data_IF_879185724516
#
_entry.id   IF_879185724516
#
_cell.length_a   1.000
_cell.length_b   1.000
_cell.length_c   1.000
_cell.angle_alpha   90.00
_cell.angle_beta   90.00
_cell.angle_gamma   90.00
#
_symmetry.space_group_name_H-M   'P 1'
#
loop_
_entity.id
_entity.type
_entity.pdbx_description
1 polymer ?
#
# COMPACT_ATOMS: atom_id res chain seq x y z
N UNK A 1 4.66 -9.92 -14.11
CA UNK A 1 5.86 -9.90 -13.87
C UNK A 1 6.25 -8.97 -12.83
N UNK A 2 6.48 -9.73 -11.73
CA UNK A 2 7.16 -8.39 -10.97
C UNK A 2 8.00 -7.42 -11.18
N UNK A 3 7.99 -6.17 -10.81
CA UNK A 3 8.49 -4.87 -11.11
C UNK A 3 10.54 -5.35 -11.00
N UNK A 4 10.97 -4.34 -11.50
CA UNK A 4 12.59 -4.73 -11.01
C UNK A 4 12.24 -4.70 -9.53
N UNK A 5 13.37 -4.73 -9.04
CA UNK A 5 13.82 -4.61 -7.21
C UNK A 5 13.76 -2.88 -6.99
N UNK A 6 14.60 -1.86 -7.86
CA UNK A 6 14.22 -0.49 -7.60
C UNK A 6 12.69 -0.21 -7.59
N UNK A 7 11.92 -0.80 -8.66
CA UNK A 7 10.61 -0.28 -8.91
C UNK A 7 9.83 -0.71 -7.60
N UNK A 8 10.35 -2.16 -6.85
CA UNK A 8 9.27 -2.26 -5.92
C UNK A 8 9.55 -1.66 -4.46
N UNK A 9 10.81 -1.31 -4.41
CA UNK A 9 11.37 -0.65 -3.20
C UNK A 9 10.34 0.88 -3.27
N UNK A 10 10.61 1.49 -4.47
CA UNK A 10 9.76 3.10 -4.68
C UNK A 10 8.40 2.58 -4.09
N UNK A 11 7.58 1.47 -4.74
CA UNK A 11 6.37 1.15 -4.51
C UNK A 11 6.56 1.71 -2.99
N UNK A 12 6.62 0.28 -1.99
CA UNK A 12 6.78 0.32 -0.79
C UNK A 12 7.18 1.95 -0.28
N UNK A 13 8.02 2.35 -0.36
CA UNK A 13 8.28 4.00 0.39
C UNK A 13 6.99 4.93 -0.26
N UNK A 14 6.32 5.06 -1.54
CA UNK A 14 5.61 5.99 -1.81
C UNK A 14 3.94 5.41 -1.19
N UNK A 15 4.31 4.25 -1.48
CA UNK A 15 2.90 4.00 -0.45
C UNK A 15 2.58 3.76 0.99
N UNK A 16 3.95 3.45 1.68
CA UNK A 16 3.91 3.91 3.14
C UNK A 16 4.25 5.18 3.47
N UNK A 17 4.91 6.11 2.85
CA UNK A 17 4.37 7.76 2.82
C UNK A 17 2.63 7.98 2.93
N UNK A 18 2.02 8.02 1.87
CA UNK A 18 0.75 7.94 1.29
C UNK A 18 0.22 7.48 2.67
N UNK A 19 -0.03 6.36 2.49
CA UNK A 19 -0.74 5.91 3.96
C UNK A 19 -0.59 6.01 5.21
N UNK A 20 0.77 6.37 5.84
CA UNK A 20 0.91 6.56 7.10
C UNK A 20 0.73 8.15 7.36
N UNK A 21 0.50 9.39 5.98
CA UNK A 21 0.12 10.83 6.02
C UNK A 21 -1.49 10.49 6.32
N UNK A 22 -2.23 9.59 5.19
CA UNK A 22 -3.64 9.58 5.19
C UNK A 22 -4.43 9.08 6.87
N UNK A 23 -3.53 8.40 7.21
CA UNK A 23 -3.84 7.79 8.54
C UNK A 23 -3.73 8.70 9.54
N UNK A 24 -2.49 9.75 9.39
CA UNK A 24 -2.29 10.11 10.30
C UNK A 24 -3.57 11.63 10.26
N UNK A 25 -3.62 11.70 9.36
CA UNK A 25 -4.27 12.84 9.21
C UNK A 25 -6.27 12.40 8.90
N UNK A 26 -6.50 11.52 9.48
CA UNK A 26 -8.06 11.07 9.69
C UNK A 26 -7.82 10.75 11.25
N UNK A 27 -6.61 9.89 11.98
CA UNK A 27 -6.96 10.08 13.36
C UNK A 27 -6.40 11.12 13.70
N UNK A 28 -6.24 12.41 13.22
CA UNK A 28 -5.76 13.94 13.82
C UNK A 28 -7.13 14.40 14.10
N UNK A 29 -8.07 14.01 12.83
CA UNK A 29 -9.38 14.16 12.68
C UNK A 29 -10.37 13.63 14.10
N UNK A 30 -10.05 12.53 13.79
CA UNK A 30 -10.79 11.94 14.85
C UNK A 30 -10.12 12.15 16.41
N UNK A 31 -9.17 12.53 16.82
CA UNK A 31 -8.83 13.43 18.16
C UNK A 31 -9.75 14.11 17.73
N UNK A 32 -10.04 14.98 17.58
CA UNK A 32 -10.81 16.46 17.14
C UNK A 32 -12.20 16.11 17.41
N UNK A 33 -12.63 15.40 16.85
CA UNK A 33 -14.24 14.42 16.33
C UNK A 33 -14.50 14.50 18.30
N UNK A 34 -14.21 13.59 18.65
CA UNK A 34 -13.61 12.69 20.19
C UNK A 34 -14.13 13.40 21.12
N UNK A 35 -13.06 14.67 20.86
CA UNK A 35 -12.69 15.89 22.18
C UNK A 35 -14.06 16.81 22.24
N UNK A 36 -14.75 16.91 21.10
CA UNK A 36 -15.12 17.83 20.85
C UNK A 36 -16.78 17.42 21.40
N UNK A 37 -17.15 16.07 20.87
CA UNK A 37 -18.05 14.63 21.16
C UNK A 37 -18.49 14.41 22.71
N UNK A 38 -17.23 14.28 23.33
CA UNK A 38 -17.04 13.84 25.00
C UNK A 38 -15.69 14.86 25.62
N UNK A 39 -16.19 16.19 25.92
CA UNK A 39 -15.33 17.17 26.34
C UNK A 39 -15.15 16.03 28.08
N UNK A 40 -15.37 15.82 28.42
CA UNK A 40 -14.80 15.13 29.59
C UNK A 40 -13.71 14.30 29.46
N UNK A 41 -13.31 13.33 28.24
CA UNK A 41 -12.43 12.86 28.17
C UNK A 41 -10.81 13.80 28.26
N UNK A 42 -10.67 15.05 27.71
CA UNK A 42 -10.08 15.93 27.39
C UNK A 42 -9.02 15.21 25.94
N UNK A 43 -8.49 15.90 25.58
CA UNK A 43 -7.42 16.03 24.37
C UNK A 43 -6.58 14.32 24.83
N UNK A 44 -6.13 14.00 25.73
CA UNK A 44 -5.21 13.19 26.45
C UNK A 44 -6.34 11.49 26.15
N UNK A 45 -7.02 11.55 26.24
CA UNK A 45 -7.50 9.90 25.95
C UNK A 45 -7.66 9.70 24.40
N UNK A 46 -8.01 10.50 23.77
CA UNK A 46 -8.65 10.51 22.29
C UNK A 46 -7.04 10.26 22.12
N UNK A 47 -6.15 11.29 22.11
CA UNK A 47 -4.50 11.24 21.43
C UNK A 47 -3.73 9.94 21.84
N UNK A 48 -4.06 9.65 22.83
CA UNK A 48 -3.50 7.70 22.83
C UNK A 48 -4.13 6.78 22.26
N UNK A 49 -5.34 7.26 22.02
CA UNK A 49 -6.46 5.87 21.40
C UNK A 49 -5.76 5.93 19.67
N UNK A 50 -6.05 7.20 19.23
CA UNK A 50 -5.55 7.58 17.52
C UNK A 50 -4.16 7.22 17.63
N UNK A 51 -3.13 7.81 18.30
CA UNK A 51 -1.94 8.47 18.57
C UNK A 51 -1.13 6.55 18.15
N UNK A 52 -1.67 5.58 19.50
CA UNK A 52 -1.51 4.22 19.38
C UNK A 52 -1.88 3.38 18.63
N UNK A 53 -3.01 3.30 17.64
CA UNK A 53 -3.50 2.73 16.46
C UNK A 53 -2.46 2.99 15.17
N UNK A 54 -2.15 4.62 14.90
CA UNK A 54 -1.18 5.22 13.93
C UNK A 54 0.02 4.28 14.30
N UNK A 55 0.49 4.49 15.09
CA UNK A 55 2.12 3.84 15.59
C UNK A 55 2.30 2.75 15.21
N UNK A 56 0.99 1.43 16.24
CA UNK A 56 1.28 0.61 15.66
C UNK A 56 0.69 -0.40 14.36
N UNK A 57 0.13 0.50 13.25
CA UNK A 57 -0.17 0.99 11.73
C UNK A 57 0.93 0.95 11.01
N UNK A 58 1.75 2.04 11.16
CA UNK A 58 3.16 2.32 10.39
C UNK A 58 3.89 0.89 10.93
N UNK A 59 4.02 0.69 12.30
CA UNK A 59 4.83 -0.25 12.48
C UNK A 59 5.46 -1.94 11.68
N UNK A 60 3.54 -2.30 11.86
CA UNK A 60 2.96 -3.53 11.10
C UNK A 60 2.83 -3.36 9.50
N UNK A 61 2.85 -2.38 9.02
CA UNK A 61 2.30 -2.03 7.44
C UNK A 61 3.58 -3.17 6.36
N UNK A 62 4.29 -3.84 7.27
CA UNK A 62 5.02 -4.82 5.88
C UNK A 62 4.20 -5.83 5.94
N UNK A 63 3.20 -6.14 7.13
CA UNK A 63 2.54 -7.74 6.17
C UNK A 63 1.86 -7.10 5.59
N UNK A 64 0.84 -5.90 5.54
CA UNK A 64 0.59 -6.04 3.96
C UNK A 64 1.48 -6.30 2.85
N UNK A 65 2.19 -5.52 2.76
CA UNK A 65 3.36 -5.78 1.95
C UNK A 65 3.80 -6.54 1.26
N UNK A 66 3.83 -7.65 2.36
CA UNK A 66 4.21 -9.15 2.31
C UNK A 66 3.10 -9.90 1.55
N UNK A 67 2.06 -9.67 1.88
CA UNK A 67 0.76 -9.86 1.04
C UNK A 67 0.88 -9.97 0.19
N UNK A 68 1.15 -8.52 -0.47
CA UNK A 68 0.99 -8.23 -1.91
C UNK A 68 1.94 -8.91 -2.42
N UNK A 69 3.03 -9.02 -2.31
CA UNK A 69 4.34 -9.46 -2.92
C UNK A 69 4.07 -11.19 -3.11
N UNK A 70 3.51 -11.75 -2.23
CA UNK A 70 2.83 -13.20 -2.09
C UNK A 70 2.28 -13.83 -3.04
N UNK A 71 0.87 -12.56 -3.14
CA UNK A 71 -0.19 -12.91 -3.87
C UNK A 71 -0.69 -11.26 -4.79
N UNK A 72 0.09 -10.77 -5.97
CA UNK A 72 -0.26 -9.62 -6.66
C UNK A 72 -1.99 -9.89 -7.20
N UNK A 73 -2.91 -8.95 -7.36
CA UNK A 73 -3.89 -9.57 -7.23
C UNK A 73 -4.52 -9.35 -8.65
N UNK A 74 -3.41 -9.16 -10.15
CA UNK A 74 -3.37 -9.11 -11.54
C UNK A 74 -2.55 -10.39 -11.69
N UNK A 75 -1.77 -10.98 -11.04
CA UNK A 75 -1.28 -11.98 -11.79
C UNK A 75 -2.25 -13.76 -11.37
N UNK A 76 -1.80 -14.31 -12.15
CA UNK A 76 -2.24 -15.69 -11.96
C UNK A 76 -1.56 -16.84 -11.27
N UNK A 77 -1.77 -17.84 -10.73
CA UNK A 77 -3.33 -18.43 -10.62
C UNK A 77 -3.84 -17.55 -9.82
N UNK A 78 -4.98 -17.49 -9.46
CA UNK A 78 -6.18 -16.54 -9.11
C UNK A 78 -6.25 -17.30 -7.34
N UNK A 79 -6.61 -18.75 -7.54
CA UNK A 79 -6.29 -19.07 -5.93
C UNK A 79 -4.94 -18.44 -4.86
N UNK A 80 -3.90 -18.07 -5.52
CA UNK A 80 -2.86 -17.29 -4.52
C UNK A 80 -3.56 -16.53 -4.12
N UNK A 81 -4.78 -15.51 -3.93
CA UNK A 81 -5.38 -14.30 -3.52
C UNK A 81 -5.67 -14.78 -2.40
N UNK A 82 -5.83 -16.20 -1.85
CA UNK A 82 -6.25 -17.04 -0.60
C UNK A 82 -5.05 -16.48 0.30
N UNK A 83 -4.12 -16.69 -0.03
CA UNK A 83 -2.95 -15.94 0.76
C UNK A 83 -3.24 -14.59 1.84
N UNK A 84 -3.83 -13.83 0.84
CA UNK A 84 -4.30 -12.37 1.67
C UNK A 84 -5.49 -12.67 2.99
N UNK A 85 -5.96 -13.96 2.63
CA UNK A 85 -6.93 -14.32 4.31
C UNK A 85 -5.69 -14.48 5.58
N UNK A 86 -5.01 -15.25 5.92
CA UNK A 86 -4.01 -15.24 6.29
C UNK A 86 -3.48 -13.68 7.35
N UNK A 87 -2.69 -13.15 6.04
CA UNK A 87 -1.69 -11.71 5.82
C UNK A 87 -2.59 -11.02 6.56
N UNK A 88 -4.32 -10.96 6.04
CA UNK A 88 -5.06 -9.80 6.68
C UNK A 88 -5.19 -10.53 8.20
N UNK A 89 -5.47 -11.83 8.75
CA UNK A 89 -5.57 -11.75 10.06
C UNK A 89 -4.65 -11.72 10.54
N UNK A 90 -3.26 -12.17 10.05
CA UNK A 90 -2.15 -11.53 10.89
C UNK A 90 -1.59 -10.34 11.15
N UNK A 91 -2.23 -9.35 10.22
CA UNK A 91 -2.24 -7.61 10.26
C UNK A 91 -2.82 -7.47 11.50
N UNK A 92 -4.65 -7.76 11.34
CA UNK A 92 -5.36 -7.44 12.49
C UNK A 92 -4.96 -7.30 14.20
N UNK A 93 -4.49 -8.75 13.52
CA UNK A 93 -3.91 -9.82 15.43
C UNK A 93 -2.75 -8.64 15.90
N UNK A 94 -1.89 -8.05 14.67
CA UNK A 94 -0.72 -7.80 15.33
C UNK A 94 -1.00 -5.97 15.24
N UNK A 95 -1.71 -5.58 14.83
CA UNK A 95 -2.29 -4.31 14.94
C UNK A 95 -3.11 -3.62 16.52
N UNK A 96 -4.10 -4.56 16.56
CA UNK A 96 -4.99 -4.83 17.74
C UNK A 96 -4.34 -5.29 18.63
N UNK A 97 -3.18 -6.03 19.00
CA UNK A 97 -2.46 -6.51 20.13
C UNK A 97 -1.04 -5.39 20.40
N UNK A 98 -0.52 -4.72 19.10
CA UNK A 98 0.10 -3.53 19.49
C UNK A 98 -0.23 -2.24 19.82
N UNK A 99 -1.83 -2.04 19.79
CA UNK A 99 -2.00 -0.84 20.03
C UNK A 99 -2.84 -0.86 21.68
N UNK A 100 -3.30 -2.14 21.94
CA UNK A 100 -3.64 -2.28 23.14
C UNK A 100 -2.24 -2.00 24.14
N UNK A 101 -1.28 -2.76 23.82
CA UNK A 101 -0.35 -3.77 24.30
C UNK A 101 0.51 -1.40 24.90
N UNK A 102 0.10 -0.76 23.91
CA UNK A 102 0.84 0.55 23.83
C UNK A 102 0.02 1.66 24.72
N UNK A 103 -1.26 1.08 24.94
CA UNK A 103 -2.66 1.66 25.63
C UNK A 103 -2.58 1.13 26.97
N UNK A 104 -2.15 0.02 27.17
CA UNK A 104 -2.10 -0.14 28.56
C UNK A 104 -1.17 0.21 29.48
N UNK A 105 0.20 0.48 28.52
CA UNK A 105 1.89 0.40 28.96
C UNK A 105 1.46 2.29 29.33
N UNK A 106 1.00 2.99 28.56
CA UNK A 106 0.58 4.26 28.65
C UNK A 106 -0.36 4.77 29.92
N UNK A 107 -1.48 4.08 30.21
CA UNK A 107 -2.42 4.22 30.73
C UNK A 107 -1.92 3.78 32.75
N UNK A 108 -1.09 2.76 32.26
CA UNK A 108 -0.45 1.76 33.59
C UNK A 108 0.98 3.54 33.93
N UNK A 109 1.63 3.86 33.22
CA UNK A 109 2.45 4.81 33.16
C UNK A 109 1.96 6.25 33.88
N UNK A 110 0.52 6.42 33.24
CA UNK A 110 -0.10 7.64 33.86
C UNK A 110 -1.20 7.49 35.22
N UNK A 111 -0.44 6.22 36.40
CA UNK A 111 -0.93 5.51 37.27
C UNK A 111 -2.84 4.99 37.30
N UNK A 112 -2.86 5.06 35.86
CA UNK A 112 -4.29 4.38 35.66
C UNK A 112 -4.57 3.16 35.14
N UNK A 113 -5.41 2.73 34.33
CA UNK A 113 -5.81 1.47 33.80
C UNK A 113 -6.77 1.13 32.52
N UNK A 114 -5.66 0.23 31.43
CA UNK A 114 -7.05 0.78 30.41
C UNK A 114 -7.51 -0.81 30.28
N UNK A 115 -8.86 -1.11 29.72
CA UNK A 115 -9.69 -2.19 29.89
C UNK A 115 -9.71 -1.57 27.71
N UNK A 116 -9.85 -3.22 27.56
CA UNK A 116 -9.79 -3.09 25.98
C UNK A 116 -11.39 -3.82 26.17
N UNK A 117 -11.95 -4.51 27.47
CA UNK A 117 -12.83 -5.43 27.28
C UNK A 117 -13.09 -6.58 26.66
N UNK A 118 -14.18 -7.42 26.56
CA UNK A 118 -14.23 -8.74 25.80
C UNK A 118 -13.81 -8.87 24.60
N UNK A 119 -12.46 -9.78 24.88
CA UNK A 119 -11.68 -9.74 23.09
C UNK A 119 -12.29 -9.76 22.05
N UNK A 120 -12.85 -10.82 22.36
CA UNK A 120 -13.56 -11.52 21.23
C UNK A 120 -14.36 -10.45 20.13
N UNK A 121 -15.16 -9.78 21.06
CA UNK A 121 -16.53 -9.06 20.19
C UNK A 121 -15.42 -8.05 19.67
N UNK A 122 -15.01 -7.69 20.88
CA UNK A 122 -14.07 -6.10 20.14
C UNK A 122 -12.89 -6.06 19.35
N UNK A 123 -12.52 -7.50 18.49
CA UNK A 123 -11.19 -8.02 18.05
C UNK A 123 -11.98 -8.04 16.90
N UNK A 124 -12.98 -9.03 16.88
CA UNK A 124 -14.14 -8.94 15.71
C UNK A 124 -14.47 -7.76 14.80
N UNK A 125 -14.88 -6.60 15.57
CA UNK A 125 -14.70 -5.15 16.09
C UNK A 125 -14.18 -4.39 14.83
N UNK A 126 -12.86 -4.79 15.15
CA UNK A 126 -11.45 -4.17 14.71
C UNK A 126 -10.86 -4.83 13.20
N UNK A 127 -10.85 -6.04 13.55
CA UNK A 127 -11.02 -7.40 12.43
C UNK A 127 -11.91 -6.48 11.12
N UNK A 128 -13.09 -6.61 10.78
CA UNK A 128 -13.52 -5.54 10.03
C UNK A 128 -13.21 -4.34 9.65
N UNK A 129 -12.41 -3.78 10.30
CA UNK A 129 -11.96 -2.40 10.08
C UNK A 129 -10.61 -2.20 9.13
N UNK A 130 -9.27 -3.41 10.07
CA UNK A 130 -8.23 -3.52 9.38
C UNK A 130 -8.46 -4.53 8.09
N UNK A 131 -9.47 -5.61 7.97
CA UNK A 131 -9.76 -6.16 6.67
C UNK A 131 -9.79 -5.45 5.72
N UNK A 132 -10.61 -3.92 5.39
CA UNK A 132 -11.04 -2.97 4.99
C UNK A 132 -9.56 -2.11 4.01
N UNK A 133 -8.79 -1.95 5.66
CA UNK A 133 -7.82 -1.19 5.82
C UNK A 133 -6.64 -1.90 4.69
N UNK A 134 -6.42 -3.25 5.29
CA UNK A 134 -5.63 -4.26 4.54
C UNK A 134 -6.04 -3.98 2.88
N UNK A 135 -7.10 -4.18 2.46
CA UNK A 135 -7.43 -3.95 1.03
C UNK A 135 -7.42 -2.97 0.51
N UNK A 136 -7.26 -1.66 0.87
CA UNK A 136 -6.85 -0.73 0.83
C UNK A 136 -4.88 -0.46 0.32
N UNK A 137 -4.58 -1.20 1.53
CA UNK A 137 -3.20 -1.08 1.36
C UNK A 137 -2.52 -1.89 -0.21
N UNK A 138 -3.54 -3.20 -0.10
CA UNK A 138 -3.21 -4.02 -1.33
C UNK A 138 -3.60 -3.25 -2.70
N UNK A 139 -4.79 -2.31 -2.78
CA UNK A 139 -4.98 -1.57 -3.80
C UNK A 139 -4.01 -0.36 -3.91
N UNK A 140 -3.56 0.30 -3.47
CA UNK A 140 -2.39 1.34 -3.29
C UNK A 140 -1.13 0.88 -3.48
N UNK A 141 -0.70 -0.43 -3.20
CA UNK A 141 0.02 -0.78 -3.58
C UNK A 141 0.13 -1.38 -5.25
N UNK A 142 -0.98 -1.59 -5.90
CA UNK A 142 -0.94 -2.25 -7.32
C UNK A 142 -0.90 -0.79 -8.11
N UNK A 143 -2.23 0.35 -7.75
CA UNK A 143 -1.93 1.38 -8.36
C UNK A 143 -0.79 2.34 -7.96
N UNK A 144 0.17 2.45 -7.36
CA UNK A 144 1.95 2.67 -7.40
C UNK A 144 2.43 2.21 -8.11
N UNK A 145 2.19 0.83 -8.40
CA UNK A 145 3.44 0.01 -8.96
C UNK A 145 3.15 0.23 -10.23
N UNK A 146 1.74 0.25 -10.61
CA UNK A 146 1.53 0.31 -12.14
C UNK A 146 1.60 2.12 -12.50
N UNK A 147 1.50 3.18 -12.06
CA UNK A 147 1.77 4.56 -11.95
C UNK A 147 3.31 4.52 -12.36
N UNK A 148 4.41 3.77 -11.51
CA UNK A 148 5.33 3.90 -11.46
C UNK A 148 6.26 3.27 -12.58
N UNK A 149 5.91 2.13 -13.22
CA UNK A 149 5.91 1.39 -14.31
C UNK A 149 5.60 2.41 -15.49
N UNK A 150 4.49 2.82 -15.35
CA UNK A 150 3.74 3.77 -16.90
C UNK A 150 5.08 4.84 -17.12
N UNK A 151 5.54 5.43 -15.97
CA UNK A 151 6.32 6.24 -16.15
C UNK A 151 7.67 5.95 -16.86
N UNK A 152 8.22 5.05 -16.33
CA UNK A 152 9.30 4.27 -16.75
C UNK A 152 9.13 3.68 -18.19
N UNK A 153 8.01 3.65 -19.15
CA UNK A 153 8.23 3.46 -20.01
C UNK A 153 7.76 4.44 -21.18
N UNK A 154 7.49 5.84 -20.20
CA UNK A 154 7.94 7.19 -20.67
C UNK A 154 9.33 7.72 -20.39
N UNK A 155 9.72 7.18 -19.77
CA UNK A 155 11.47 8.42 -19.49
C UNK A 155 12.44 7.11 -20.17
N UNK A 156 11.85 6.23 -20.75
CA UNK A 156 12.70 5.45 -21.49
C UNK A 156 12.48 6.08 -23.02
N UNK A 157 13.19 6.81 -23.58
CA UNK A 157 13.07 7.42 -24.87
C UNK A 157 13.76 6.57 -25.89
N UNK A 158 12.53 5.79 -26.50
CA UNK A 158 13.42 4.85 -27.69
C UNK A 158 14.57 4.34 -27.43
N UNK A 159 14.29 2.74 -27.39
CA UNK A 159 14.70 1.77 -27.83
C UNK A 159 14.12 2.21 -29.33
N UNK A 160 15.32 2.83 -30.26
CA UNK A 160 15.23 3.28 -31.87
C UNK A 160 15.52 1.29 -31.65
N UNK A 161 13.40 1.61 -32.17
CA UNK A 161 13.29 0.18 -33.04
C UNK A 161 14.32 0.97 -34.34
N UNK A 162 15.05 -0.14 -35.11
CA UNK A 162 16.21 0.11 -36.23
C UNK A 162 15.17 -1.13 -36.79
N UNK A 163 15.11 -0.78 -37.81
CA UNK A 163 14.84 -1.76 -38.93
C UNK A 163 15.83 -1.65 -40.26
N UNK A 164 15.84 -2.80 -40.28
CA UNK A 164 17.21 -3.14 -41.43
C UNK A 164 15.84 -3.19 -42.80
N UNK A 165 16.23 -2.31 -43.46
CA UNK A 165 15.82 -2.18 -44.55
C UNK A 165 16.60 -2.54 -46.23
N UNK A 166 16.13 -3.53 -46.50
CA UNK A 166 17.25 -4.04 -47.73
C UNK A 166 16.46 -3.33 -49.26
N UNK A 167 17.60 -2.61 -49.76
CA UNK A 167 17.01 -2.13 -50.99
C UNK A 167 18.06 -2.64 -52.30
N UNK A 168 17.69 -3.86 -52.48
CA UNK A 168 18.82 -4.84 -53.80
C UNK A 168 19.72 -5.11 -52.68
N UNK A 169 21.08 -4.89 -53.19
CA UNK A 169 22.28 -5.37 -52.23
C UNK A 169 22.66 -4.14 -51.01
N UNK A 170 22.05 -3.07 -50.99
CA UNK A 170 21.87 -2.30 -49.55
C UNK A 170 21.09 -2.34 -48.56
N UNK A 171 21.63 -2.46 -47.51
CA UNK A 171 21.33 -2.66 -46.06
C UNK A 171 21.22 -1.38 -45.54
N UNK A 172 20.41 -0.45 -45.38
CA UNK A 172 20.20 0.23 -44.21
C UNK A 172 19.73 0.33 -43.15
N UNK A 173 19.85 0.77 -42.37
CA UNK A 173 19.16 0.44 -40.55
C UNK A 173 18.70 2.35 -40.53
N UNK A 174 17.60 1.72 -40.25
CA UNK A 174 16.35 3.02 -40.22
C UNK A 174 15.83 3.39 -38.72
N UNK A 175 16.14 4.16 -38.04
CA UNK A 175 15.04 4.17 -36.80
C UNK A 175 13.41 4.51 -36.61
N UNK A 176 13.02 4.12 -35.98
CA UNK A 176 11.67 4.25 -36.35
C UNK A 176 10.74 5.53 -36.27
N UNK A 177 11.94 6.03 -35.38
CA UNK A 177 11.11 7.92 -35.15
C UNK A 177 12.26 8.29 -36.93
N UNK A 178 12.69 8.10 -37.55
CA UNK A 178 12.98 8.52 -38.96
C UNK A 178 12.00 7.71 -39.63
N UNK A 179 10.92 7.00 -39.75
CA UNK A 179 10.29 6.62 -40.72
C UNK A 179 8.86 7.44 -40.68
N UNK A 180 8.42 8.26 -41.57
CA UNK A 180 7.48 9.37 -42.05
C UNK A 180 5.91 8.72 -42.30
N UNK A 181 6.52 7.58 -43.32
CA UNK A 181 5.30 6.62 -43.26
C UNK A 181 6.07 5.31 -44.09
N UNK A 182 5.12 4.57 -44.18
CA UNK A 182 4.82 3.20 -44.77
C UNK A 182 3.87 2.68 -45.74
N UNK A 183 3.93 2.77 -47.33
CA UNK A 183 3.34 2.56 -48.90
C UNK A 183 3.77 1.07 -48.81
N UNK A 184 2.26 0.60 -49.07
CA UNK A 184 2.52 -1.07 -49.79
C UNK A 184 2.56 -0.42 -51.22
N UNK A 185 3.85 -0.85 -51.86
CA UNK A 185 3.87 -1.16 -53.89
C UNK A 185 3.09 -2.87 -53.44
N UNK A 186 1.80 -2.54 -54.04
CA UNK A 186 1.36 -3.76 -54.70
C UNK A 186 1.66 -4.08 -55.43
N UNK A 187 1.91 -5.96 -55.68
CA UNK A 187 2.22 -6.37 -57.07
C UNK A 187 0.58 -6.94 -57.83
#
# INVERSE_FOLDING_TARGET
MLGTSGTLRRTFLYAFAVAATLVAVINALNVITISHEEPQLGLAGPLVWEGSSWLTLVLFFWIPWIGYRLAPPFVRPRWRLLAHIPCALAFALCHVAGFVLLRKLVYWLAGSRYDFGAFLPHFLYELRKDSLGYALFIAGFALIEHLLRQQQLIETPGQSFTFDIRDGAKLTRVSLSDILAVASAGN
#
